data_IF_797759736719
#
_entry.id   IF_797759736719
#
_cell.length_a   1.000
_cell.length_b   1.000
_cell.length_c   1.000
_cell.angle_alpha   90.00
_cell.angle_beta   90.00
_cell.angle_gamma   90.00
#
_symmetry.space_group_name_H-M   'P 1'
#
loop_
_entity.id
_entity.type
_entity.pdbx_description
1 polymer ?
#
# COMPACT_ATOMS: atom_id res chain seq x y z
N UNK A 1 -27.01 51.45 74.05
CA UNK A 1 -26.43 50.21 74.61
C UNK A 1 -25.34 49.95 74.05
N UNK A 2 -24.26 50.50 74.06
CA UNK A 2 -23.35 50.15 75.38
C UNK A 2 -23.21 48.81 75.43
N UNK A 3 -21.69 48.06 75.04
CA UNK A 3 -20.25 48.59 75.75
C UNK A 3 -19.55 47.55 74.73
N UNK A 4 -18.24 48.02 74.31
CA UNK A 4 -16.72 47.93 75.33
C UNK A 4 -16.07 47.21 74.41
N UNK A 5 -14.92 47.58 74.16
CA UNK A 5 -14.17 47.07 74.19
C UNK A 5 -12.64 46.66 75.21
N UNK A 6 -11.77 45.43 75.00
CA UNK A 6 -10.21 46.34 75.51
C UNK A 6 -8.99 45.83 74.82
N UNK A 7 -8.64 46.43 74.64
CA UNK A 7 -7.12 46.69 74.47
C UNK A 7 -6.05 45.20 74.30
N UNK A 8 -5.05 45.35 73.09
CA UNK A 8 -3.96 44.62 73.27
C UNK A 8 -2.78 44.71 73.93
N UNK A 9 -2.08 43.82 73.91
CA UNK A 9 -0.54 44.48 73.68
C UNK A 9 0.46 44.10 72.63
N UNK A 10 1.31 45.19 72.32
CA UNK A 10 2.48 45.38 71.81
C UNK A 10 3.25 44.23 71.12
N UNK A 11 4.00 44.96 69.95
CA UNK A 11 4.71 44.54 69.29
C UNK A 11 6.24 44.31 69.76
N UNK A 12 7.26 42.90 69.18
CA UNK A 12 8.41 42.89 69.08
C UNK A 12 8.85 42.58 67.54
N UNK A 13 9.81 42.82 66.88
CA UNK A 13 9.93 42.80 65.20
C UNK A 13 11.15 41.44 65.39
N UNK A 14 11.20 40.59 64.76
CA UNK A 14 11.88 39.55 64.65
C UNK A 14 12.27 39.90 63.21
N UNK A 15 13.37 40.17 62.81
CA UNK A 15 14.14 40.17 61.42
C UNK A 15 13.64 38.72 60.56
N UNK A 16 13.59 38.20 59.93
CA UNK A 16 13.39 37.51 59.19
C UNK A 16 14.11 37.65 57.98
N UNK A 17 15.36 36.79 58.00
CA UNK A 17 16.01 36.68 57.04
C UNK A 17 15.88 36.20 55.51
N UNK A 18 15.47 36.25 54.29
CA UNK A 18 14.91 35.52 53.48
C UNK A 18 16.04 34.82 52.46
N UNK A 19 16.55 33.68 53.17
CA UNK A 19 16.92 32.33 52.34
C UNK A 19 16.51 32.37 50.68
N UNK A 20 17.19 32.93 49.56
CA UNK A 20 16.65 32.53 48.70
C UNK A 20 17.58 31.13 47.97
N UNK A 21 16.47 29.91 48.37
CA UNK A 21 16.77 29.02 47.17
C UNK A 21 16.42 29.04 45.94
N UNK A 22 17.76 28.92 45.26
CA UNK A 22 18.05 28.91 43.76
C UNK A 22 17.80 27.53 43.54
N UNK A 23 16.10 26.97 42.80
CA UNK A 23 15.85 25.72 42.72
C UNK A 23 16.61 25.98 41.03
N UNK A 24 17.63 24.61 40.71
CA UNK A 24 17.97 24.47 39.42
C UNK A 24 16.75 23.90 38.85
N UNK A 25 16.62 24.73 37.79
CA UNK A 25 15.77 24.30 36.12
C UNK A 25 16.08 23.20 36.08
N UNK A 26 16.16 22.04 36.25
CA UNK A 26 16.44 20.87 35.59
C UNK A 26 15.30 20.80 33.96
N UNK A 27 15.49 21.09 33.32
CA UNK A 27 15.41 20.69 31.92
C UNK A 27 15.00 19.47 31.46
N UNK A 28 13.67 19.15 32.02
CA UNK A 28 13.16 17.92 31.41
C UNK A 28 12.82 17.93 29.88
N UNK A 29 13.99 17.61 28.77
CA UNK A 29 14.36 16.59 27.60
C UNK A 29 13.81 16.23 27.93
N UNK A 30 12.01 15.97 27.09
CA UNK A 30 11.41 14.79 27.10
C UNK A 30 11.94 13.98 25.78
N UNK A 31 12.66 12.82 26.41
CA UNK A 31 13.26 11.74 25.08
C UNK A 31 12.00 11.64 24.52
N UNK A 32 11.89 11.47 23.03
CA UNK A 32 11.21 11.08 21.93
C UNK A 32 11.22 9.55 22.28
N UNK A 33 9.57 9.04 22.31
CA UNK A 33 10.01 7.69 22.13
C UNK A 33 11.17 6.57 21.39
N UNK A 34 11.86 6.16 22.48
CA UNK A 34 12.87 4.66 21.42
C UNK A 34 12.18 3.93 20.99
N UNK A 35 12.45 4.14 19.44
CA UNK A 35 12.07 3.43 18.40
C UNK A 35 12.12 2.09 18.54
N UNK A 36 10.46 1.06 18.28
CA UNK A 36 10.72 -0.38 19.21
C UNK A 36 11.76 -0.91 18.07
N UNK A 37 12.49 -1.48 19.63
CA UNK A 37 13.79 -2.78 19.16
C UNK A 37 13.25 -4.36 18.57
N UNK A 38 13.77 -4.09 17.31
CA UNK A 38 13.64 -5.20 16.46
C UNK A 38 13.89 -6.53 17.15
N UNK A 39 13.56 -7.57 17.46
CA UNK A 39 14.36 -8.76 18.30
C UNK A 39 15.43 -9.85 17.06
N UNK A 40 15.84 -10.48 17.76
CA UNK A 40 17.00 -10.95 16.80
C UNK A 40 16.26 -12.05 16.00
N UNK A 41 14.74 -12.56 16.33
CA UNK A 41 14.34 -13.09 14.79
C UNK A 41 14.10 -12.34 14.02
N UNK A 42 13.34 -11.16 14.29
CA UNK A 42 12.78 -10.20 13.51
C UNK A 42 13.82 -9.46 12.20
N UNK A 43 15.28 -9.53 12.83
CA UNK A 43 16.44 -8.90 12.28
C UNK A 43 17.21 -10.22 11.27
N UNK A 44 16.71 -11.85 11.34
CA UNK A 44 17.10 -12.80 10.66
C UNK A 44 15.74 -12.63 9.46
N UNK A 45 14.59 -12.48 10.01
CA UNK A 45 13.61 -12.51 9.15
C UNK A 45 13.56 -11.21 8.02
N UNK A 46 13.76 -10.32 8.35
CA UNK A 46 14.57 -8.76 7.52
C UNK A 46 15.58 -9.27 6.49
N UNK A 47 16.75 -9.69 7.27
CA UNK A 47 17.93 -10.31 6.72
C UNK A 47 17.59 -10.88 4.76
N UNK A 48 16.86 -12.42 5.80
CA UNK A 48 16.20 -13.18 4.49
C UNK A 48 15.22 -12.66 3.74
N UNK A 49 14.46 -11.63 3.72
CA UNK A 49 13.73 -10.84 2.83
C UNK A 49 14.46 -9.98 2.08
N UNK A 50 15.17 -8.94 2.59
CA UNK A 50 16.31 -8.57 1.65
C UNK A 50 16.99 -9.45 1.15
N UNK A 51 17.63 -10.18 1.10
CA UNK A 51 18.17 -11.22 0.54
C UNK A 51 17.41 -12.27 -0.63
N UNK A 52 15.98 -12.57 -0.35
CA UNK A 52 15.03 -12.67 -1.67
C UNK A 52 14.21 -11.72 -2.14
N UNK A 53 14.05 -10.81 -1.61
CA UNK A 53 13.53 -9.31 -2.91
C UNK A 53 14.44 -8.55 -2.99
N UNK A 54 15.37 -8.33 -2.42
CA UNK A 54 16.49 -7.08 -2.90
C UNK A 54 15.60 -5.90 -2.08
N UNK A 55 15.62 -6.31 -0.58
CA UNK A 55 15.40 -4.82 0.12
C UNK A 55 16.19 -4.48 -0.24
N UNK A 56 15.99 -3.14 0.98
CA UNK A 56 17.06 -2.21 1.78
C UNK A 56 16.57 -1.75 2.58
N UNK A 57 17.44 -1.87 4.48
CA UNK A 57 17.28 -1.66 5.38
C UNK A 57 18.42 -1.61 6.26
N UNK A 58 19.35 -0.24 6.01
CA UNK A 58 20.31 -0.44 6.27
C UNK A 58 20.09 0.83 8.13
N UNK A 59 21.27 -0.01 8.68
CA UNK A 59 20.96 0.76 10.58
C UNK A 59 20.84 2.17 10.34
N UNK A 60 21.55 2.85 9.71
CA UNK A 60 21.71 4.42 9.19
C UNK A 60 20.86 4.37 8.24
N UNK A 61 19.84 5.25 8.80
CA UNK A 61 18.57 5.71 7.62
C UNK A 61 19.17 6.89 6.73
N UNK A 62 20.14 7.69 7.26
CA UNK A 62 20.20 8.97 6.25
C UNK A 62 19.16 10.04 6.31
N UNK A 63 19.12 10.77 5.87
CA UNK A 63 18.33 12.24 5.68
C UNK A 63 17.27 12.06 4.70
N UNK A 64 16.57 12.42 4.95
CA UNK A 64 15.17 12.97 3.92
C UNK A 64 15.10 13.50 2.74
N UNK A 65 14.52 13.10 1.76
CA UNK A 65 14.47 14.07 0.77
C UNK A 65 13.62 15.44 0.64
N UNK A 66 14.08 16.40 0.37
CA UNK A 66 13.68 17.83 0.28
C UNK A 66 12.56 17.67 -0.95
N UNK A 67 11.58 17.37 -0.73
CA UNK A 67 10.28 17.06 -2.01
C UNK A 67 9.21 17.97 -1.47
N UNK A 68 8.57 18.61 -2.39
CA UNK A 68 7.32 18.87 -1.77
C UNK A 68 6.32 18.21 -2.17
N UNK A 69 5.45 18.17 -0.89
CA UNK A 69 4.35 16.37 -0.55
C UNK A 69 3.09 17.43 -1.67
N UNK A 70 3.21 18.77 -2.50
CA UNK A 70 2.01 19.15 -3.28
C UNK A 70 1.46 18.27 -4.42
N UNK A 71 0.22 18.21 -4.64
CA UNK A 71 -0.72 17.36 -5.34
C UNK A 71 -0.19 17.80 -6.56
N UNK A 72 0.15 19.05 -7.09
CA UNK A 72 0.63 19.72 -8.14
C UNK A 72 1.47 18.79 -9.05
N UNK A 73 0.86 18.48 -10.43
CA UNK A 73 1.79 17.24 -11.24
C UNK A 73 3.24 17.32 -11.22
N UNK A 74 3.76 18.01 -11.38
CA UNK A 74 5.59 18.45 -11.45
C UNK A 74 6.10 17.97 -9.89
N UNK A 75 5.29 18.45 -8.87
CA UNK A 75 6.01 18.18 -7.83
C UNK A 75 5.86 16.29 -7.57
N UNK A 76 4.09 15.99 -7.86
CA UNK A 76 4.30 14.53 -7.74
C UNK A 76 4.91 13.82 -8.94
N UNK A 77 4.94 14.53 -9.82
CA UNK A 77 6.43 13.38 -11.09
C UNK A 77 7.82 13.62 -10.08
N UNK A 78 8.32 14.70 -9.75
CA UNK A 78 9.49 14.52 -9.35
C UNK A 78 9.77 13.58 -8.08
N UNK A 79 8.94 13.48 -7.22
CA UNK A 79 8.87 12.77 -6.29
C UNK A 79 9.08 11.47 -6.74
N UNK A 80 7.74 10.45 -8.05
CA UNK A 80 8.17 9.62 -8.47
C UNK A 80 9.41 9.28 -8.93
N UNK A 81 9.85 10.61 -9.75
CA UNK A 81 10.88 10.03 -10.81
C UNK A 81 11.98 9.82 -9.67
N UNK A 82 12.35 10.40 -8.68
CA UNK A 82 13.39 10.53 -7.42
C UNK A 82 13.75 8.81 -7.24
N UNK A 83 12.55 8.25 -7.09
CA UNK A 83 12.24 7.21 -5.85
C UNK A 83 12.46 5.86 -7.25
N UNK A 84 11.75 5.99 -8.61
CA UNK A 84 12.17 4.86 -10.20
C UNK A 84 13.04 5.10 -10.16
N UNK A 85 13.68 6.07 -10.52
CA UNK A 85 15.52 6.17 -10.67
C UNK A 85 16.36 5.15 -10.09
N UNK A 86 16.09 5.55 -8.20
CA UNK A 86 16.92 4.40 -7.49
C UNK A 86 16.66 3.55 -7.29
N UNK A 87 15.42 2.98 -7.60
CA UNK A 87 15.06 1.12 -7.83
C UNK A 87 15.35 0.67 -9.43
N UNK A 88 15.27 1.52 -9.89
CA UNK A 88 15.23 0.78 -11.19
C UNK A 88 17.32 0.54 -11.36
N UNK A 89 17.76 1.46 -11.15
CA UNK A 89 19.16 1.27 -10.86
C UNK A 89 20.23 0.39 -9.88
N UNK A 90 19.03 -0.01 -9.17
CA UNK A 90 19.79 -1.23 -8.36
C UNK A 90 19.31 -2.40 -8.71
N UNK A 91 17.69 -2.48 -9.26
CA UNK A 91 16.75 -3.69 -9.02
C UNK A 91 16.90 -4.66 -10.08
N UNK A 92 17.20 -3.49 -11.61
CA UNK A 92 17.23 -4.25 -13.23
C UNK A 92 18.15 -5.72 -13.27
N UNK A 93 19.09 -5.83 -12.56
CA UNK A 93 20.38 -6.77 -12.88
C UNK A 93 19.76 -8.07 -11.74
N UNK A 94 18.28 -7.91 -11.36
CA UNK A 94 18.11 -9.05 -10.01
C UNK A 94 16.36 -9.57 -10.75
N UNK A 95 15.86 -8.81 -11.70
CA UNK A 95 14.55 -9.16 -12.16
C UNK A 95 14.29 -10.43 -12.31
N UNK A 96 13.53 -11.21 -11.57
CA UNK A 96 12.73 -11.99 -12.02
C UNK A 96 10.91 -12.28 -12.28
N UNK A 97 10.04 -13.62 -11.89
CA UNK A 97 8.88 -13.50 -11.89
C UNK A 97 8.18 -13.97 -10.13
N UNK A 98 8.69 -13.12 -9.71
CA UNK A 98 7.98 -13.75 -8.47
C UNK A 98 7.36 -12.23 -7.78
N UNK A 99 6.38 -12.21 -7.00
CA UNK A 99 4.96 -11.22 -7.01
C UNK A 99 5.58 -10.04 -6.87
N UNK A 100 6.71 -9.93 -6.01
CA UNK A 100 7.36 -8.78 -5.53
C UNK A 100 7.91 -7.72 -6.92
N UNK A 101 8.41 -8.56 -7.47
CA UNK A 101 8.89 -7.99 -8.56
C UNK A 101 7.93 -7.92 -9.37
N UNK A 102 6.91 -8.21 -10.04
CA UNK A 102 5.62 -8.03 -10.66
C UNK A 102 4.59 -6.78 -10.47
N UNK A 103 4.80 -6.12 -9.27
CA UNK A 103 4.19 -5.13 -8.49
C UNK A 103 5.07 -3.79 -8.38
N UNK A 104 6.84 -4.18 -8.46
CA UNK A 104 7.35 -3.15 -9.14
C UNK A 104 7.19 -3.06 -10.38
N UNK A 105 7.19 -4.18 -11.25
CA UNK A 105 6.86 -3.86 -12.65
C UNK A 105 5.63 -3.07 -13.20
N UNK A 106 4.50 -3.63 -12.12
CA UNK A 106 3.59 -2.37 -12.87
C UNK A 106 3.67 -1.09 -12.56
N UNK A 107 4.59 -0.94 -10.96
CA UNK A 107 4.51 0.55 -10.91
C UNK A 107 5.85 1.24 -12.30
N UNK A 108 6.34 0.59 -12.54
CA UNK A 108 7.55 0.86 -13.66
C UNK A 108 6.46 1.45 -15.05
N UNK A 109 5.94 0.38 -15.71
CA UNK A 109 4.61 0.76 -16.35
C UNK A 109 3.96 2.24 -15.95
N UNK A 110 3.21 2.44 -14.96
CA UNK A 110 2.94 3.60 -14.48
C UNK A 110 3.47 4.66 -14.48
N UNK A 111 4.72 4.85 -14.07
CA UNK A 111 6.11 5.62 -14.06
C UNK A 111 6.11 5.91 -15.62
N UNK A 112 6.68 5.25 -16.26
CA UNK A 112 6.80 5.11 -17.68
C UNK A 112 6.09 6.16 -18.85
N UNK A 113 4.25 6.19 -18.01
CA UNK A 113 3.62 6.73 -18.95
C UNK A 113 3.29 7.90 -18.22
N UNK A 114 3.05 8.04 -16.65
CA UNK A 114 3.13 9.48 -16.15
C UNK A 114 4.45 10.50 -16.27
N UNK A 115 5.63 9.75 -15.91
CA UNK A 115 6.67 10.71 -16.16
C UNK A 115 6.97 10.88 -17.66
N UNK A 116 6.18 10.47 -18.55
CA UNK A 116 6.83 10.33 -20.48
C UNK A 116 8.22 9.82 -20.49
N UNK A 117 8.85 8.82 -19.59
CA UNK A 117 9.78 8.62 -19.54
C UNK A 117 10.14 6.65 -20.10
N UNK A 118 10.41 6.63 -21.54
CA UNK A 118 10.39 5.04 -22.14
C UNK A 118 11.39 4.11 -21.59
N UNK A 119 12.53 4.53 -20.60
CA UNK A 119 13.43 3.70 -20.34
C UNK A 119 12.57 2.27 -19.29
N UNK A 120 11.76 2.91 -18.67
CA UNK A 120 11.29 1.63 -17.63
C UNK A 120 10.17 1.36 -18.48
N UNK A 121 9.32 1.82 -19.39
CA UNK A 121 9.10 0.45 -20.69
C UNK A 121 9.57 -0.51 -21.17
N UNK A 122 10.74 0.03 -21.66
CA UNK A 122 11.87 -0.43 -22.06
C UNK A 122 12.37 -1.52 -21.61
N UNK A 123 12.95 -1.25 -20.75
CA UNK A 123 13.02 -2.17 -19.32
C UNK A 123 12.35 -3.42 -19.07
N UNK A 124 10.86 -3.11 -19.12
CA UNK A 124 9.81 -4.24 -19.38
C UNK A 124 9.84 -5.18 -19.93
N UNK A 125 9.78 -4.63 -21.29
CA UNK A 125 9.60 -5.12 -22.95
C UNK A 125 11.02 -6.38 -22.78
N UNK A 126 11.96 -5.53 -22.25
CA UNK A 126 13.59 -6.31 -22.05
C UNK A 126 13.22 -7.54 -20.97
N UNK A 127 12.98 -7.47 -19.94
CA UNK A 127 12.16 -8.65 -18.99
C UNK A 127 11.62 -9.18 -19.53
N UNK A 128 10.15 -9.33 -20.38
CA UNK A 128 9.62 -10.13 -20.82
C UNK A 128 10.53 -10.62 -22.35
N UNK A 129 11.30 -10.71 -22.98
CA UNK A 129 12.02 -11.27 -23.76
C UNK A 129 13.19 -11.84 -23.44
N UNK A 130 13.56 -11.86 -22.26
CA UNK A 130 14.44 -12.50 -21.38
C UNK A 130 13.58 -13.71 -20.54
N UNK A 131 12.48 -13.40 -20.27
CA UNK A 131 11.75 -14.75 -19.61
C UNK A 131 10.85 -15.04 -20.83
N UNK A 132 11.13 -15.18 -21.78
CA UNK A 132 10.30 -15.72 -22.66
C UNK A 132 8.82 -15.45 -22.61
N UNK A 133 8.28 -14.67 -22.04
CA UNK A 133 6.79 -14.18 -21.87
C UNK A 133 5.97 -15.38 -21.15
N UNK A 134 7.12 -16.18 -20.43
CA UNK A 134 6.14 -17.17 -19.23
C UNK A 134 6.33 -16.74 -17.94
N UNK A 135 4.91 -17.17 -17.70
CA UNK A 135 4.75 -17.13 -16.32
C UNK A 135 5.49 -18.33 -15.25
N UNK A 136 5.25 -17.92 -14.22
CA UNK A 136 6.55 -18.76 -13.59
C UNK A 136 6.13 -20.26 -13.12
N UNK A 137 4.93 -20.68 -13.02
CA UNK A 137 4.78 -21.95 -13.50
C UNK A 137 3.86 -22.44 -14.03
N UNK A 138 3.37 -23.48 -14.34
CA UNK A 138 2.54 -24.18 -15.40
C UNK A 138 1.04 -24.70 -14.66
N UNK A 139 1.03 -24.19 -13.68
CA UNK A 139 -0.20 -24.27 -12.91
C UNK A 139 -0.10 -22.83 -11.68
N UNK A 140 -0.18 -21.84 -12.86
CA UNK A 140 -0.30 -20.53 -11.99
C UNK A 140 -0.92 -20.41 -10.47
N UNK A 141 -0.49 -20.41 -9.74
CA UNK A 141 -1.26 -19.46 -8.19
C UNK A 141 -1.55 -17.74 -8.73
N UNK A 142 -2.22 -17.18 -7.77
CA UNK A 142 -2.55 -15.63 -8.09
C UNK A 142 -1.22 -14.66 -7.95
N UNK A 143 -0.31 -15.20 -7.42
CA UNK A 143 1.57 -14.81 -7.26
C UNK A 143 1.99 -15.12 -8.64
N UNK A 144 2.02 -16.27 -8.91
CA UNK A 144 2.60 -16.79 -10.52
C UNK A 144 1.76 -16.06 -11.45
N UNK A 145 0.39 -15.45 -11.80
CA UNK A 145 -0.03 -15.13 -12.50
C UNK A 145 0.44 -13.75 -12.90
N UNK A 146 1.19 -13.01 -11.60
CA UNK A 146 0.83 -11.78 -11.68
C UNK A 146 1.97 -10.70 -12.43
N UNK A 147 2.72 -11.58 -13.03
CA UNK A 147 4.11 -11.23 -14.35
C UNK A 147 3.06 -10.30 -15.21
N UNK A 148 2.25 -11.55 -15.53
CA UNK A 148 1.55 -11.11 -17.05
C UNK A 148 0.36 -10.00 -16.69
N UNK A 149 0.38 -9.04 -15.90
CA UNK A 149 -0.35 -7.75 -15.70
C UNK A 149 0.58 -6.91 -16.49
N UNK A 150 2.11 -6.93 -16.48
CA UNK A 150 2.70 -6.24 -17.55
C UNK A 150 2.76 -6.65 -18.83
N UNK A 151 2.98 -7.88 -19.04
CA UNK A 151 3.05 -8.54 -20.28
C UNK A 151 1.77 -8.12 -21.19
N UNK A 152 0.14 -8.34 -20.56
CA UNK A 152 -0.53 -7.82 -21.33
C UNK A 152 -0.87 -6.00 -21.29
N UNK A 153 -0.59 -5.50 -20.61
CA UNK A 153 0.01 -3.63 -20.48
C UNK A 153 0.64 -3.24 -21.46
N UNK A 154 2.26 -4.20 -21.77
CA UNK A 154 2.76 -3.96 -22.91
C UNK A 154 1.85 -4.58 -24.35
N UNK A 155 1.38 -5.73 -24.36
CA UNK A 155 0.50 -6.18 -25.69
C UNK A 155 -0.79 -5.17 -25.79
N UNK A 156 -1.23 -4.41 -24.62
CA UNK A 156 -2.50 -3.48 -25.25
C UNK A 156 -1.80 -1.96 -25.74
N UNK A 157 -0.73 -1.86 -25.25
CA UNK A 157 -0.50 -0.68 -25.95
C UNK A 157 0.82 -1.18 -27.31
N UNK A 158 1.13 -2.42 -27.85
CA UNK A 158 1.71 -2.20 -29.00
C UNK A 158 1.19 -4.18 -29.09
N UNK A 159 0.69 -4.24 -30.19
CA UNK A 159 -0.22 -5.73 -29.61
C UNK A 159 0.95 -6.53 -30.21
N UNK A 160 1.13 -8.16 -29.95
CA UNK A 160 2.12 -8.66 -30.18
C UNK A 160 1.56 -10.26 -29.60
N UNK A 161 0.39 -11.02 -30.22
CA UNK A 161 0.23 -12.24 -29.89
C UNK A 161 0.90 -13.32 -28.99
N UNK A 162 2.21 -13.37 -30.02
CA UNK A 162 3.10 -14.54 -29.34
C UNK A 162 3.50 -14.16 -27.75
N UNK A 163 3.33 -12.99 -27.59
CA UNK A 163 3.92 -12.56 -26.14
C UNK A 163 2.92 -12.52 -25.50
N UNK A 164 1.58 -13.22 -25.51
CA UNK A 164 0.71 -13.08 -24.49
C UNK A 164 0.20 -14.90 -24.73
N UNK A 165 0.57 -15.37 -25.77
CA UNK A 165 0.57 -16.98 -25.94
C UNK A 165 0.66 -17.61 -24.77
N UNK A 166 1.70 -17.79 -24.00
CA UNK A 166 1.55 -18.45 -22.61
C UNK A 166 0.61 -17.92 -21.74
N UNK A 167 0.63 -17.02 -21.28
CA UNK A 167 -0.09 -16.67 -20.69
C UNK A 167 -1.78 -16.93 -20.92
N UNK A 168 -2.35 -16.89 -21.72
CA UNK A 168 -3.51 -17.02 -22.81
C UNK A 168 -3.33 -18.38 -22.38
N UNK A 169 -2.50 -19.53 -22.69
CA UNK A 169 -2.60 -20.63 -22.73
C UNK A 169 -2.70 -21.66 -21.35
N UNK A 170 -2.16 -20.57 -20.03
CA UNK A 170 -2.20 -21.16 -18.67
C UNK A 170 -3.58 -20.56 -17.79
N UNK A 171 -4.07 -19.47 -18.76
CA UNK A 171 -5.79 -19.14 -18.00
C UNK A 171 -6.73 -20.22 -18.71
N UNK A 172 -6.51 -20.47 -19.90
CA UNK A 172 -7.63 -21.24 -20.79
C UNK A 172 -7.54 -22.99 -19.78
N UNK A 173 -5.82 -23.00 -19.37
CA UNK A 173 -5.71 -24.11 -18.51
C UNK A 173 -6.68 -24.35 -16.75
N UNK A 174 -6.50 -23.04 -16.69
CA UNK A 174 -6.99 -23.23 -15.29
C UNK A 174 -8.61 -22.75 -15.37
N UNK A 175 -9.70 -22.35 -16.50
CA UNK A 175 -10.76 -22.70 -16.87
C UNK A 175 -11.11 -23.81 -17.22
N UNK A 176 -10.22 -25.26 -17.99
CA UNK A 176 -10.75 -25.81 -17.58
C UNK A 176 -10.22 -27.04 -17.12
N UNK A 177 -10.35 -26.30 -15.55
CA UNK A 177 -10.21 -27.12 -14.39
C UNK A 177 -8.53 -27.20 -13.93
N UNK A 178 -7.30 -26.72 -14.50
CA UNK A 178 -5.86 -26.99 -14.41
C UNK A 178 -6.00 -26.10 -12.76
N UNK A 179 -5.02 -26.51 -11.94
CA UNK A 179 -5.04 -26.23 -10.43
C UNK A 179 -3.76 -25.79 -9.58
N UNK A 180 -3.53 -24.67 -9.41
CA UNK A 180 -2.44 -24.67 -8.16
C UNK A 180 -2.75 -25.72 -7.02
N UNK A 181 -1.40 -25.65 -6.89
CA UNK A 181 -1.61 -26.73 -4.87
C UNK A 181 -1.64 -25.48 -4.23
N UNK A 182 -3.19 -25.71 -3.33
CA UNK A 182 -3.83 -25.21 -2.39
C UNK A 182 -3.09 -25.19 -0.95
N UNK A 183 -2.37 -24.65 -0.06
CA UNK A 183 -2.10 -25.41 1.49
C UNK A 183 -3.77 -26.06 1.96
N UNK A 184 -2.72 -27.15 2.91
CA UNK A 184 -3.67 -28.24 3.56
C UNK A 184 -4.95 -27.29 4.86
N UNK A 185 -4.36 -26.11 5.04
CA UNK A 185 -4.79 -25.21 6.01
C UNK A 185 -5.55 -24.26 5.72
N UNK A 186 -6.03 -24.61 4.37
CA UNK A 186 -6.71 -22.87 3.26
C UNK A 186 -8.01 -23.46 2.59
N UNK A 187 -8.75 -22.42 2.53
CA UNK A 187 -10.03 -22.82 1.55
C UNK A 187 -9.56 -23.68 0.18
N UNK A 188 -10.43 -24.18 -0.69
CA UNK A 188 -10.39 -24.41 -1.80
C UNK A 188 -10.62 -24.11 -2.62
N UNK A 189 -10.80 -22.40 -2.55
CA UNK A 189 -10.83 -21.92 -4.13
C UNK A 189 -8.89 -21.24 -4.40
N UNK A 190 -9.49 -21.17 -5.81
CA UNK A 190 -8.34 -20.29 -6.45
C UNK A 190 -7.51 -19.42 -5.37
N UNK A 191 -8.25 -18.45 -5.52
CA UNK A 191 -7.86 -17.22 -4.68
C UNK A 191 -8.02 -17.20 -3.08
N UNK A 192 -7.93 -17.81 -2.53
CA UNK A 192 -7.65 -18.17 -0.97
C UNK A 192 -7.28 -17.69 0.04
N UNK A 193 -7.00 -16.12 -0.42
CA UNK A 193 -6.05 -14.84 0.25
C UNK A 193 -6.38 -13.83 -0.14
N UNK A 194 -6.37 -12.40 0.55
CA UNK A 194 -6.85 -11.55 -0.09
C UNK A 194 -5.86 -11.02 -1.04
N UNK A 195 -4.69 -11.18 -0.85
CA UNK A 195 -3.65 -10.34 -2.12
C UNK A 195 -3.55 -10.96 -3.32
N UNK A 196 -4.26 -12.06 -3.02
CA UNK A 196 -4.56 -12.60 -4.48
C UNK A 196 -5.57 -11.85 -5.59
N UNK A 197 -6.34 -11.33 -5.41
CA UNK A 197 -7.35 -9.82 -5.63
C UNK A 197 -6.47 -9.16 -6.35
N UNK A 198 -5.17 -8.62 -6.08
CA UNK A 198 -4.30 -7.65 -7.02
C UNK A 198 -3.88 -8.79 -7.62
N UNK A 199 -3.13 -10.10 -7.77
CA UNK A 199 -2.11 -10.34 -8.19
C UNK A 199 -2.76 -10.92 -9.76
N UNK A 200 -4.01 -11.98 -9.47
CA UNK A 200 -4.81 -12.15 -10.51
C UNK A 200 -5.49 -12.07 -11.13
N UNK A 201 -6.87 -11.19 -10.55
CA UNK A 201 -8.13 -10.34 -11.30
C UNK A 201 -7.44 -9.58 -12.65
N UNK A 202 -6.82 -8.45 -12.34
CA UNK A 202 -6.39 -7.92 -13.16
C UNK A 202 -5.76 -8.20 -14.58
N UNK A 203 -4.97 -9.48 -13.94
CA UNK A 203 -4.59 -10.53 -15.78
C UNK A 203 -5.39 -10.86 -16.25
N UNK A 204 -6.14 -11.19 -15.73
CA UNK A 204 -7.86 -11.58 -16.28
C UNK A 204 -8.48 -10.72 -17.49
N UNK A 205 -8.84 -9.37 -16.53
CA UNK A 205 -9.82 -8.40 -16.95
C UNK A 205 -8.39 -7.64 -18.43
N UNK A 206 -7.44 -7.82 -18.23
CA UNK A 206 -6.88 -7.21 -19.75
C UNK A 206 -6.98 -8.69 -20.62
N UNK A 207 -6.33 -9.68 -20.38
CA UNK A 207 -6.29 -10.62 -21.17
C UNK A 207 -7.84 -10.60 -22.13
N UNK A 208 -8.91 -10.51 -21.34
CA UNK A 208 -10.35 -10.16 -22.01
C UNK A 208 -10.16 -8.86 -22.87
N UNK A 209 -9.87 -7.75 -22.50
CA UNK A 209 -9.61 -6.68 -22.99
C UNK A 209 -8.47 -6.95 -24.49
N UNK A 210 -7.67 -7.58 -24.25
CA UNK A 210 -6.25 -8.29 -25.43
C UNK A 210 -7.41 -9.09 -26.64
N UNK A 211 -8.00 -9.88 -26.32
CA UNK A 211 -8.73 -10.65 -26.84
C UNK A 211 -10.52 -10.85 -27.42
N UNK A 212 -10.97 -10.21 -26.61
CA UNK A 212 -12.62 -9.86 -26.81
C UNK A 212 -13.21 -11.07 -26.16
N UNK A 213 -12.40 -11.91 -25.31
CA UNK A 213 -13.16 -13.02 -25.16
C UNK A 213 -13.52 -13.47 -23.69
N UNK A 214 -14.86 -12.93 -23.51
CA UNK A 214 -15.63 -12.42 -22.02
C UNK A 214 -15.22 -14.02 -20.84
N UNK A 215 -15.37 -15.03 -21.72
CA UNK A 215 -14.59 -16.24 -20.59
C UNK A 215 -13.72 -16.06 -19.56
N UNK A 216 -13.23 -14.90 -19.54
CA UNK A 216 -12.14 -14.58 -18.44
C UNK A 216 -12.32 -13.41 -17.69
N UNK A 217 -13.38 -12.77 -17.94
CA UNK A 217 -14.62 -12.29 -17.06
C UNK A 217 -15.38 -12.89 -16.09
N UNK A 218 -16.31 -13.79 -16.94
CA UNK A 218 -16.91 -15.04 -15.68
C UNK A 218 -16.22 -15.68 -14.87
N UNK A 219 -14.73 -15.99 -14.84
CA UNK A 219 -13.76 -16.47 -14.46
C UNK A 219 -13.18 -16.01 -13.09
N UNK A 220 -13.12 -14.22 -13.37
CA UNK A 220 -13.33 -13.07 -12.45
C UNK A 220 -14.30 -13.05 -11.35
N UNK A 221 -15.54 -12.98 -11.98
CA UNK A 221 -16.97 -12.83 -11.47
C UNK A 221 -17.35 -13.86 -10.24
N UNK A 222 -16.98 -15.09 -10.81
CA UNK A 222 -16.97 -16.18 -9.89
C UNK A 222 -16.10 -16.29 -8.86
N UNK A 223 -15.14 -16.23 -9.56
CA UNK A 223 -13.68 -16.22 -7.83
C UNK A 223 -13.72 -15.53 -7.13
N UNK A 224 -13.64 -13.94 -7.58
CA UNK A 224 -13.30 -12.61 -6.74
C UNK A 224 -14.29 -12.97 -5.69
N UNK A 225 -16.15 -13.18 -5.75
CA UNK A 225 -17.05 -13.22 -5.27
C UNK A 225 -16.58 -14.72 -4.11
N UNK A 226 -16.14 -15.87 -4.33
CA UNK A 226 -15.73 -16.45 -3.35
C UNK A 226 -14.83 -16.25 -2.49
N UNK A 227 -14.23 -15.18 -2.92
CA UNK A 227 -12.82 -14.64 -1.67
C UNK A 227 -13.69 -13.63 -0.92
N UNK A 228 -14.60 -13.17 -1.31
CA UNK A 228 -15.63 -12.21 -1.12
C UNK A 228 -16.42 -12.83 0.33
N UNK A 229 -16.70 -13.96 -0.28
CA UNK A 229 -17.94 -14.52 0.83
C UNK A 229 -16.92 -15.17 1.86
N UNK A 230 -15.90 -15.31 1.66
CA UNK A 230 -15.01 -15.70 2.45
C UNK A 230 -14.77 -15.30 3.47
N UNK A 231 -13.47 -13.81 2.79
CA UNK A 231 -12.66 -13.23 3.76
C UNK A 231 -13.18 -11.79 3.99
N UNK A 232 -14.20 -11.35 3.50
CA UNK A 232 -15.05 -10.14 3.65
C UNK A 232 -15.26 -9.78 4.91
N UNK A 233 -15.18 -9.01 5.77
CA UNK A 233 -16.30 -8.45 6.88
C UNK A 233 -17.13 -7.75 6.51
N UNK A 234 -18.19 -7.73 6.53
CA UNK A 234 -19.37 -6.94 6.25
C UNK A 234 -19.84 -5.64 6.84
N UNK A 235 -19.95 -6.32 8.43
CA UNK A 235 -20.02 -5.02 9.28
C UNK A 235 -18.64 -4.04 9.47
N UNK A 236 -16.73 -4.46 8.72
CA UNK A 236 -16.16 -3.50 9.06
C UNK A 236 -15.54 -2.94 7.41
N UNK A 237 -15.97 -3.59 7.05
CA UNK A 237 -15.49 -3.43 5.34
C UNK A 237 -14.39 -3.84 4.71
N UNK A 238 -14.04 -4.78 5.47
CA UNK A 238 -12.26 -4.82 5.35
C UNK A 238 -12.18 -6.57 5.30
N UNK A 239 -11.31 -6.42 4.66
CA UNK A 239 -10.69 -8.33 4.48
C UNK A 239 -9.79 -9.05 5.39
N UNK A 240 -9.72 -9.94 5.85
CA UNK A 240 -9.23 -10.74 6.34
C UNK A 240 -8.04 -11.21 5.73
N UNK A 241 -6.63 -11.38 6.14
CA UNK A 241 -5.74 -12.29 5.14
C UNK A 241 -6.03 -13.57 4.38
N UNK A 242 -6.99 -14.27 5.18
CA UNK A 242 -7.02 -15.79 4.86
C UNK A 242 -7.91 -16.33 5.61
N UNK A 243 -8.62 -17.78 5.47
CA UNK A 243 -9.08 -18.55 6.72
C UNK A 243 -8.76 -18.64 7.89
N UNK A 244 -7.10 -18.64 7.94
CA UNK A 244 -6.58 -18.59 9.71
C UNK A 244 -6.57 -17.51 10.51
N UNK A 245 -7.07 -16.32 9.49
CA UNK A 245 -7.20 -14.72 11.02
C UNK A 245 -8.77 -14.88 10.67
N UNK A 246 -9.63 -15.57 10.49
CA UNK A 246 -11.13 -15.43 10.33
C UNK A 246 -11.58 -15.04 12.04
N UNK A 247 -10.83 -16.29 12.94
CA UNK A 247 -11.08 -15.81 14.50
C UNK A 247 -9.88 -15.33 15.28
N UNK A 248 -8.90 -14.98 14.58
CA UNK A 248 -7.48 -14.82 15.24
C UNK A 248 -7.50 -12.92 15.75
N UNK A 249 -7.24 -13.00 17.34
CA UNK A 249 -6.80 -11.94 17.65
C UNK A 249 -5.31 -11.24 17.55
N UNK A 250 -5.58 -9.83 17.57
CA UNK A 250 -3.62 -9.78 18.26
C UNK A 250 -4.19 -9.77 20.12
N UNK A 251 -3.27 -9.39 20.55
CA UNK A 251 -3.09 -9.55 22.23
C UNK A 251 -3.86 -8.50 22.92
N UNK A 252 -4.78 -8.04 21.99
CA UNK A 252 -5.69 -6.98 23.23
C UNK A 252 -7.16 -7.83 22.65
N UNK A 253 -7.37 -8.37 22.01
CA UNK A 253 -8.07 -9.16 21.48
C UNK A 253 -9.19 -8.71 20.74
N UNK A 254 -8.50 -7.73 19.59
CA UNK A 254 -8.90 -7.08 18.67
C UNK A 254 -9.12 -8.18 17.07
N UNK A 255 -9.78 -7.82 16.09
CA UNK A 255 -9.15 -8.85 15.07
C UNK A 255 -8.18 -8.21 13.96
N UNK A 256 -7.54 -9.19 13.56
CA UNK A 256 -6.69 -8.67 12.70
C UNK A 256 -6.88 -8.02 11.39
N UNK A 257 -6.58 -6.63 11.04
CA UNK A 257 -6.79 -6.39 9.54
C UNK A 257 -5.64 -5.53 8.75
N UNK A 258 -4.67 -6.71 8.54
CA UNK A 258 -3.98 -5.53 8.11
C UNK A 258 -3.38 -5.06 6.87
N UNK A 259 -2.81 -3.80 6.93
CA UNK A 259 -2.78 -2.86 6.30
C UNK A 259 -2.91 -2.98 4.83
N UNK A 260 -1.34 -3.70 4.44
CA UNK A 260 -1.24 -3.91 3.20
C UNK A 260 -1.91 -5.04 2.37
N UNK A 261 -2.80 -6.17 3.12
CA UNK A 261 -3.63 -7.07 2.76
C UNK A 261 -5.21 -6.32 2.22
N UNK A 262 -5.61 -5.49 2.80
CA UNK A 262 -6.78 -4.29 2.18
C UNK A 262 -5.93 -3.72 1.05
N UNK A 263 -4.95 -2.80 1.28
CA UNK A 263 -4.30 -2.20 -0.02
C UNK A 263 -4.16 -3.19 -1.05
N UNK A 264 -3.86 -4.18 -1.05
CA UNK A 264 -3.76 -5.48 -2.20
C UNK A 264 -5.44 -5.14 -2.79
N UNK A 265 -6.29 -5.80 -1.82
CA UNK A 265 -7.62 -5.60 -2.53
C UNK A 265 -7.98 -4.45 -3.01
N UNK A 266 -7.56 -3.26 -1.98
CA UNK A 266 -8.73 -2.44 -2.87
C UNK A 266 -7.40 -1.55 -4.42
N UNK A 267 -6.43 -2.10 -4.35
CA UNK A 267 -5.60 -1.72 -5.72
C UNK A 267 -5.95 -2.56 -6.64
N UNK A 268 -6.16 -4.25 -6.27
CA UNK A 268 -7.16 -5.00 -7.32
C UNK A 268 -8.21 -4.57 -7.83
N UNK A 269 -9.40 -4.50 -7.07
CA UNK A 269 -10.31 -3.41 -7.45
C UNK A 269 -10.31 -2.16 -8.40
N UNK A 270 -9.04 -1.19 -8.49
CA UNK A 270 -9.01 -0.34 -9.17
C UNK A 270 -8.52 -0.93 -10.75
N UNK A 271 -7.28 -1.70 -10.09
CA UNK A 271 -7.04 -2.21 -11.68
C UNK A 271 -7.67 -3.18 -12.11
N UNK A 272 -8.68 -3.96 -11.80
CA UNK A 272 -10.22 -4.62 -12.46
C UNK A 272 -10.78 -3.81 -12.94
N UNK A 273 -11.30 -2.67 -12.03
CA UNK A 273 -11.92 -2.03 -12.77
C UNK A 273 -12.20 -1.02 -14.15
N UNK A 274 -10.50 -0.92 -14.33
CA UNK A 274 -10.02 -0.26 -15.24
C UNK A 274 -10.10 -0.81 -16.52
N UNK A 275 -10.10 -2.10 -17.20
CA UNK A 275 -10.44 -3.33 -17.76
C UNK A 275 -11.53 -3.77 -18.07
N UNK A 276 -12.64 -3.75 -17.18
CA UNK A 276 -13.75 -4.15 -16.72
C UNK A 276 -15.14 -3.18 -17.72
N UNK A 277 -15.78 -3.65 -18.16
CA UNK A 277 -16.43 -3.67 -19.48
C UNK A 277 -17.67 -2.42 -18.59
N UNK A 278 -17.52 -1.33 -19.08
CA UNK A 278 -19.13 -0.63 -18.24
C UNK A 278 -20.22 -0.85 -18.17
N UNK A 279 -20.79 -1.65 -19.36
CA UNK A 279 -21.80 -2.14 -19.33
C UNK A 279 -22.09 -3.47 -18.80
N UNK A 280 -20.43 -4.09 -18.28
CA UNK A 280 -20.69 -5.84 -17.71
C UNK A 280 -21.59 -5.64 -16.30
N UNK A 281 -22.52 -5.71 -16.20
CA UNK A 281 -23.18 -6.33 -15.12
C UNK A 281 -22.96 -6.27 -13.59
N UNK A 282 -22.04 -7.12 -13.60
CA UNK A 282 -20.95 -6.81 -12.23
C UNK A 282 -20.57 -6.18 -11.84
N UNK A 283 -20.37 -5.31 -12.86
CA UNK A 283 -19.59 -3.78 -12.74
C UNK A 283 -19.70 -2.86 -11.35
N UNK A 284 -20.96 -2.78 -11.02
CA UNK A 284 -21.74 -2.53 -9.83
C UNK A 284 -21.21 -3.07 -8.57
N UNK A 285 -20.79 -4.49 -8.70
CA UNK A 285 -20.60 -4.97 -7.47
C UNK A 285 -19.08 -4.63 -7.26
N UNK A 286 -18.39 -4.46 -7.96
CA UNK A 286 -17.19 -4.40 -7.88
C UNK A 286 -16.40 -2.52 -7.34
N UNK A 287 -17.60 -1.71 -8.07
CA UNK A 287 -17.43 -0.28 -7.54
C UNK A 287 -18.20 -0.10 -6.29
N UNK A 288 -19.27 -1.16 -5.81
CA UNK A 288 -19.87 -0.87 -4.38
C UNK A 288 -18.57 -1.05 -3.32
N UNK A 289 -17.56 -2.18 -3.77
CA UNK A 289 -17.05 -3.16 -2.65
C UNK A 289 -16.05 -1.81 -2.76
N UNK A 290 -15.20 -1.57 -3.38
CA UNK A 290 -14.45 0.11 -3.41
C UNK A 290 -15.05 0.94 -2.70
N UNK A 291 -16.25 1.65 -2.75
CA UNK A 291 -16.87 2.71 -1.95
C UNK A 291 -17.21 2.64 -0.79
N UNK A 292 -17.09 0.90 0.19
CA UNK A 292 -17.51 0.15 1.28
C UNK A 292 -16.09 0.18 1.78
N UNK A 293 -14.60 -0.64 1.15
CA UNK A 293 -13.68 0.11 1.62
C UNK A 293 -13.00 0.89 1.75
N UNK A 294 -12.98 1.98 0.92
CA UNK A 294 -12.61 3.38 1.01
C UNK A 294 -13.55 3.99 1.98
N UNK A 295 -14.53 4.08 2.10
CA UNK A 295 -15.20 4.39 3.49
C UNK A 295 -14.86 4.05 4.55
N UNK A 296 -14.27 2.62 5.09
CA UNK A 296 -13.62 2.12 6.23
C UNK A 296 -12.37 2.43 6.29
N UNK A 297 -11.44 2.58 5.35
CA UNK A 297 -10.37 3.22 5.85
C UNK A 297 -10.08 4.27 6.21
N UNK A 298 -10.99 5.49 5.10
CA UNK A 298 -10.57 6.90 6.17
C UNK A 298 -10.73 7.11 7.25
N UNK A 299 -11.05 6.59 7.96
CA UNK A 299 -11.17 7.05 9.68
C UNK A 299 -10.24 6.65 10.35
N UNK A 300 -9.55 5.27 9.83
CA UNK A 300 -8.35 4.69 10.12
C UNK A 300 -6.73 5.67 9.79
N UNK A 301 -6.89 6.54 8.99
CA UNK A 301 -5.63 7.30 8.76
C UNK A 301 -5.49 7.94 9.64
N UNK A 302 -3.96 8.12 9.84
CA UNK A 302 -3.54 8.17 11.09
C UNK A 302 -3.47 9.86 10.80
N UNK A 303 -4.03 10.54 11.55
CA UNK A 303 -3.53 12.09 11.74
C UNK A 303 -2.49 12.79 11.75
N UNK A 304 -1.28 12.22 11.44
CA UNK A 304 -0.26 12.91 12.30
C UNK A 304 1.06 12.91 10.91
N UNK A 305 0.44 11.39 10.25
CA UNK A 305 1.64 10.86 9.42
C UNK A 305 1.04 11.14 8.13
N UNK A 306 -0.46 11.02 8.31
CA UNK A 306 -1.19 10.89 6.97
C UNK A 306 -1.49 9.52 6.10
N UNK A 307 -0.80 8.71 7.00
CA UNK A 307 -0.83 7.20 6.46
C UNK A 307 -1.46 6.19 7.04
N UNK A 308 -1.63 4.98 6.58
CA UNK A 308 -2.14 3.73 7.87
C UNK A 308 -0.92 3.41 8.32
N UNK A 309 -1.32 2.74 9.47
CA UNK A 309 -0.40 1.70 10.15
C UNK A 309 -0.68 0.43 10.27
N UNK A 310 0.56 -1.03 10.56
CA UNK A 310 0.85 -2.15 9.67
C UNK A 310 -0.52 -3.10 10.13
N UNK A 311 -1.38 -2.85 11.32
CA UNK A 311 -2.21 -3.02 11.59
C UNK A 311 -3.63 -1.61 11.38
N UNK A 312 -4.58 -2.30 10.92
CA UNK A 312 -5.62 -0.77 10.55
C UNK A 312 -6.79 -0.87 12.07
N UNK A 313 -6.39 -1.21 12.90
CA UNK A 313 -7.06 -1.46 13.98
C UNK A 313 -6.19 -1.20 15.46
N UNK A 314 -5.09 -1.50 15.08
CA UNK A 314 -4.03 -1.99 16.43
C UNK A 314 -2.92 -0.32 16.41
N UNK A 315 -2.72 0.93 15.81
CA UNK A 315 -2.38 1.96 15.56
C UNK A 315 -1.43 1.75 17.04
N UNK A 316 -1.45 1.64 18.17
CA UNK A 316 -0.70 1.27 19.70
C UNK A 316 0.27 0.42 19.52
N UNK A 317 -0.19 -0.88 18.73
CA UNK A 317 1.36 -1.86 18.74
C UNK A 317 1.92 -1.36 17.49
N UNK A 318 1.58 -0.85 16.56
CA UNK A 318 2.05 -0.65 15.39
C UNK A 318 2.19 0.75 15.04
N UNK A 319 2.95 1.03 15.68
CA UNK A 319 2.61 3.01 15.50
C UNK A 319 3.30 3.50 14.23
N UNK A 320 4.31 2.88 13.58
CA UNK A 320 4.93 3.20 12.06
C UNK A 320 4.32 3.55 11.09
N UNK A 321 4.31 4.53 10.56
CA UNK A 321 3.25 4.15 9.32
C UNK A 321 3.80 3.34 8.48
N UNK A 322 3.23 2.98 7.80
CA UNK A 322 3.51 1.96 7.15
C UNK A 322 3.22 2.09 5.35
N UNK A 323 4.10 2.13 4.74
CA UNK A 323 4.39 2.67 3.23
C UNK A 323 3.53 2.01 2.33
N UNK A 324 3.68 0.58 2.62
CA UNK A 324 3.19 -0.11 1.43
C UNK A 324 1.59 -0.07 0.96
N UNK A 325 0.95 -0.51 2.05
CA UNK A 325 -0.59 -0.47 2.32
C UNK A 325 -1.10 1.01 2.15
N UNK A 326 -0.26 1.98 2.55
CA UNK A 326 -0.62 3.37 2.23
C UNK A 326 -0.54 3.74 0.78
N UNK A 327 0.29 3.06 0.17
CA UNK A 327 0.82 3.82 -1.19
C UNK A 327 -0.38 2.79 -1.54
N UNK A 328 -1.08 1.71 -1.74
CA UNK A 328 -1.94 0.84 -2.26
C UNK A 328 -3.27 1.95 -2.34
N UNK A 329 -3.37 1.53 -0.56
CA UNK A 329 -4.96 2.73 -0.46
C UNK A 329 -4.89 4.09 -1.57
N UNK A 330 -3.49 4.41 -1.15
CA UNK A 330 -4.12 5.76 -1.90
C UNK A 330 -4.19 5.85 -3.46
N UNK A 331 -3.44 4.76 -3.99
CA UNK A 331 -3.69 4.60 -5.27
C UNK A 331 -5.04 4.10 -5.73
N UNK A 332 -5.51 3.27 -4.69
CA UNK A 332 -7.39 3.12 -5.10
C UNK A 332 -8.27 4.08 -4.73
N UNK A 333 -8.51 4.75 -3.91
CA UNK A 333 -8.74 6.37 -3.86
C UNK A 333 -8.34 7.61 -4.99
N UNK A 334 -6.94 7.62 -5.15
CA UNK A 334 -6.87 8.36 -6.36
C UNK A 334 -7.39 8.09 -7.94
N UNK A 335 -7.16 6.62 -8.23
CA UNK A 335 -7.81 6.23 -8.86
C UNK A 335 -9.72 6.30 -9.00
N UNK A 336 -10.24 5.69 -7.86
CA UNK A 336 -11.64 5.95 -7.98
C UNK A 336 -11.94 7.75 -8.14
N UNK A 337 -11.01 8.53 -7.38
CA UNK A 337 -11.98 10.18 -8.21
C UNK A 337 -11.52 10.48 -9.35
N UNK A 338 -10.56 9.85 -9.77
CA UNK A 338 -10.07 10.29 -11.12
C UNK A 338 -10.85 9.43 -12.35
N UNK A 339 -11.84 8.22 -11.69
CA UNK A 339 -13.10 7.56 -12.53
C UNK A 339 -14.29 7.76 -12.25
N UNK A 340 -14.40 9.17 -11.06
CA UNK A 340 -15.88 8.97 -10.67
C UNK A 340 -16.69 8.31 -10.18
N UNK A 341 -15.88 6.93 -9.13
CA UNK A 341 -16.25 6.13 -8.27
C UNK A 341 -16.69 6.55 -7.08
N UNK A 342 -15.83 7.55 -6.84
CA UNK A 342 -15.56 8.31 -5.03
C UNK A 342 -15.62 9.48 -5.42
N UNK A 343 -16.09 10.11 -4.48
CA UNK A 343 -16.68 11.54 -4.73
C UNK A 343 -15.18 12.73 -4.31
N UNK A 344 -15.04 13.71 -5.27
CA UNK A 344 -13.13 14.05 -4.96
C UNK A 344 -13.72 14.59 -3.97
N UNK A 345 -14.59 15.62 -3.48
CA UNK A 345 -14.63 16.46 -2.22
C UNK A 345 -14.58 15.97 -1.14
N UNK A 346 -14.96 14.53 -1.03
CA UNK A 346 -14.95 13.79 0.41
C UNK A 346 -13.39 12.84 0.45
N UNK A 347 -12.89 12.55 -1.33
CA UNK A 347 -11.55 11.59 -0.46
C UNK A 347 -10.21 12.68 -1.24
N UNK A 348 -10.38 13.82 -1.90
CA UNK A 348 -8.88 14.64 -1.64
C UNK A 348 -8.29 14.98 -0.94
N UNK A 349 -8.93 15.59 -0.02
CA UNK A 349 -8.48 15.98 1.37
C UNK A 349 -7.43 14.84 2.12
N UNK A 350 -7.98 13.61 1.70
CA UNK A 350 -7.70 12.18 2.56
C UNK A 350 -6.44 11.41 1.46
N UNK A 351 -6.45 11.68 0.39
CA UNK A 351 -5.31 11.57 -0.79
C UNK A 351 -4.59 12.22 -0.37
N UNK A 352 -4.36 13.71 -0.05
CA UNK A 352 -3.33 15.05 -0.01
C UNK A 352 -2.57 14.36 1.09
N UNK A 353 -3.28 13.91 1.84
CA UNK A 353 -2.77 14.09 3.40
C UNK A 353 -1.64 12.60 3.61
N UNK A 354 -2.70 11.54 2.12
CA UNK A 354 -1.48 10.62 2.33
C UNK A 354 -0.45 10.60 1.67
N UNK A 355 -0.41 11.54 0.51
CA UNK A 355 0.60 11.90 -0.70
C UNK A 355 1.57 12.22 0.47
N UNK A 356 0.97 13.00 0.95
CA UNK A 356 2.21 14.22 2.16
C UNK A 356 3.09 12.74 2.56
N UNK A 357 2.15 11.79 3.20
CA UNK A 357 2.97 11.31 4.32
C UNK A 357 3.58 9.99 3.50
N UNK A 358 3.35 9.55 2.57
CA UNK A 358 4.22 9.01 1.45
C UNK A 358 5.47 9.70 0.72
N UNK A 359 5.60 10.70 0.54
CA UNK A 359 6.74 12.36 -0.12
C UNK A 359 7.52 12.08 1.44
N UNK A 360 7.34 12.23 2.41
CA UNK A 360 7.99 12.18 3.22
C UNK A 360 8.93 10.53 3.95
N UNK A 361 8.49 9.90 3.14
CA UNK A 361 9.15 8.25 3.49
C UNK A 361 10.35 8.19 2.33
N UNK A 362 10.25 9.30 1.21
CA UNK A 362 11.80 8.60 0.30
C UNK A 362 12.68 9.81 1.36
N UNK A 363 14.13 8.95 1.22
CA UNK A 363 15.61 9.17 1.22
C UNK A 363 16.00 10.28 0.72
N UNK A 364 16.84 10.83 0.93
CA UNK A 364 18.01 11.96 -0.36
C UNK A 364 18.50 11.29 -1.19
N UNK A 365 18.85 9.85 -0.82
CA UNK A 365 19.69 8.94 -2.15
C UNK A 365 18.41 8.41 -2.82
N UNK A 366 16.93 8.62 -2.44
CA UNK A 366 15.75 7.83 -3.38
C UNK A 366 15.09 6.98 -2.90
N UNK A 367 15.67 6.48 -1.99
CA UNK A 367 14.92 5.35 -1.36
C UNK A 367 13.72 5.50 -0.59
N UNK A 368 12.72 4.86 -0.49
CA UNK A 368 11.28 4.84 -0.17
C UNK A 368 11.49 4.28 1.10
N UNK A 369 11.13 4.62 2.68
CA UNK A 369 11.42 3.86 3.74
C UNK A 369 9.87 3.29 4.14
N UNK A 370 10.08 2.50 5.72
CA UNK A 370 8.88 2.11 6.04
C UNK A 370 7.84 1.81 5.13
N UNK A 371 8.45 0.71 4.54
CA UNK A 371 7.72 -1.00 4.02
C UNK A 371 8.13 -2.07 5.11
N UNK A 372 6.99 -2.30 5.18
CA UNK A 372 7.20 -3.74 5.97
C UNK A 372 7.42 -4.94 5.03
N UNK A 373 8.50 -6.14 5.90
CA UNK A 373 9.07 -6.63 4.55
C UNK A 373 7.57 -8.02 4.15
N UNK A 374 8.40 -8.83 3.47
CA UNK A 374 7.15 -9.66 2.95
C UNK A 374 6.54 -10.63 4.01
N UNK A 375 5.13 -11.31 4.26
CA UNK A 375 4.14 -11.77 5.62
C UNK A 375 3.29 -11.60 4.83
N UNK A 376 2.45 -12.25 5.90
CA UNK A 376 0.78 -12.85 6.26
C UNK A 376 0.67 -11.87 6.86
N UNK A 377 0.87 -10.85 7.69
CA UNK A 377 0.29 -9.85 9.45
C UNK A 377 0.89 -8.96 9.61
N UNK A 378 0.61 -7.75 10.31
CA UNK A 378 1.05 -6.85 10.43
C UNK A 378 2.62 -7.47 11.21
N UNK A 379 3.44 -6.68 11.43
CA UNK A 379 4.93 -6.70 11.90
C UNK A 379 5.55 -5.37 11.88
N UNK A 380 6.29 -5.26 12.88
CA UNK A 380 7.39 -4.25 12.57
C UNK A 380 8.11 -4.49 11.88
N UNK A 381 8.61 -3.19 11.77
CA UNK A 381 10.09 -2.93 10.49
C UNK A 381 11.04 -1.60 11.00
N UNK A 382 12.00 -1.73 10.24
CA UNK A 382 13.03 -0.51 10.25
C UNK A 382 12.20 0.92 9.27
N UNK A 383 12.56 1.82 10.25
CA UNK A 383 12.21 3.44 9.33
C UNK A 383 12.82 3.16 7.64
N UNK A 384 13.99 2.35 7.64
CA UNK A 384 14.63 2.59 6.78
C UNK A 384 14.56 1.48 5.22
N UNK A 385 13.58 0.44 5.92
CA UNK A 385 13.38 -0.94 5.12
C UNK A 385 12.98 -0.13 3.89
N UNK A 386 13.18 -0.83 2.44
CA UNK A 386 12.40 -0.82 1.19
C UNK A 386 12.40 -1.96 0.89
N UNK A 387 11.57 -2.10 0.00
CA UNK A 387 11.59 -3.34 -0.68
C UNK A 387 10.63 -2.62 -2.44
N UNK A 388 10.86 -3.47 -2.80
CA UNK A 388 10.59 -3.78 -4.25
C UNK A 388 9.13 -3.22 -4.50
N UNK A 389 7.71 -3.84 -3.92
CA UNK A 389 6.45 -4.34 -3.97
C UNK A 389 5.88 -2.46 -3.52
N UNK A 390 6.72 -2.30 -2.36
CA UNK A 390 6.12 -0.99 -1.82
C UNK A 390 6.41 0.31 -3.13
N UNK A 391 7.73 0.10 -3.59
CA UNK A 391 8.09 0.93 -4.70
C UNK A 391 7.40 1.02 -5.49
N UNK A 392 6.99 -0.23 -6.06
CA UNK A 392 6.15 -0.12 -6.82
C UNK A 392 4.59 0.05 -7.27
N UNK A 393 4.14 -0.10 -5.51
CA UNK A 393 2.68 0.39 -5.15
C UNK A 393 2.71 2.27 -5.02
N UNK A 394 3.72 2.75 -4.48
CA UNK A 394 4.04 4.24 -4.74
C UNK A 394 3.98 4.98 -6.16
N UNK A 395 4.85 4.13 -7.04
CA UNK A 395 4.56 4.73 -8.21
C UNK A 395 3.08 4.33 -8.99
N UNK A 396 2.66 3.74 -8.40
CA UNK A 396 1.45 3.22 -9.34
C UNK A 396 0.32 4.29 -8.79
N UNK A 397 0.42 4.67 -6.77
CA UNK A 397 -0.36 5.72 -6.75
C UNK A 397 0.12 6.92 -7.35
N UNK A 398 1.17 7.13 -7.23
CA UNK A 398 1.56 8.83 -7.41
C UNK A 398 1.23 8.96 -9.21
N UNK A 399 1.00 8.27 -9.90
CA UNK A 399 0.69 8.27 -11.54
C UNK A 399 -1.12 8.57 -11.43
N UNK A 400 -1.68 8.40 -10.45
CA UNK A 400 -3.23 8.59 -10.53
C UNK A 400 -3.35 9.93 -9.47
N UNK A 401 -2.07 10.30 -8.53
CA UNK A 401 -2.18 11.46 -8.01
C UNK A 401 -2.19 12.97 -8.56
N UNK A 402 -1.01 12.31 -9.69
CA UNK A 402 -0.72 13.43 -10.62
C UNK A 402 -1.66 13.82 -11.52
N UNK A 403 -2.70 12.92 -11.90
CA UNK A 403 -3.89 12.92 -12.76
C UNK A 403 -5.34 13.55 -11.89
N UNK A 404 -5.40 13.73 -10.58
CA UNK A 404 -6.08 14.26 -10.03
C UNK A 404 -6.42 15.64 -10.50
N UNK A 405 -8.10 15.81 -10.30
CA UNK A 405 -8.71 16.75 -11.02
C UNK A 405 -8.13 18.47 -10.54
N UNK A 406 -7.55 19.18 -11.40
CA UNK A 406 -6.96 20.26 -10.68
C UNK A 406 -8.10 21.06 -10.49
N UNK A 407 -8.73 21.61 -9.23
CA UNK A 407 -9.30 22.70 -8.48
C UNK A 407 -9.36 24.14 -9.28
N UNK A 408 -10.42 23.79 -10.39
CA UNK A 408 -10.60 25.07 -11.12
C UNK A 408 -11.75 25.74 -10.54
N UNK A 409 -11.05 26.50 -9.72
CA UNK A 409 -12.03 27.84 -9.00
C UNK A 409 -13.75 27.65 -9.72
N UNK A 410 -14.72 27.48 -9.13
CA UNK A 410 -15.84 27.83 -9.96
C UNK A 410 -15.64 28.95 -9.02
N UNK A 411 -15.68 30.56 -9.72
CA UNK A 411 -16.02 31.59 -9.88
C UNK A 411 -17.52 31.82 -9.80
N UNK A 412 -18.35 32.24 -8.53
CA UNK A 412 -19.39 32.18 -8.67
C UNK A 412 -19.92 33.22 -9.41
#
# INVERSE_FOLDING_TARGET
MTHLLPAGPRICPLLLALAAFAFPAASLIAQAPASPSITPQQQKDIDRDIAENIGDAPLDSGPKAKLSPSLNPAAVKAAMSKVAVWEIDRAQPFFDRTWTWNVLYTGFMAASQSLAEPRYRNAMEGLGDSLQWQLRSVHPNADDQSVAQTYLELDLQEPAKDKIAPTRAALDDLIAGGAAAIPANQAKIPWWWCDALFMAPPVWVRMTAATDDAKYLDYVDKHWRETSDLLYDPQRHLYYRDVTYLHKTDERGKPIFWSRGNGWVMGGLARTLEYLPKDRPSRSFYENQLREMAAAVVPLQDPKTGLWHSDLLDAPDYPQPETSGSALITFALAWGVNHGVLDEAAYKPVIAKAWRGLVEQIYADGRLGNIQQTGAAPAHYLPSSSYNYGVGAFLLGGAQVAELPEHTARHP
#
